data_IF_333249103962
#
_entry.id   IF_333249103962
#
_cell.length_a   1.000
_cell.length_b   1.000
_cell.length_c   1.000
_cell.angle_alpha   90.00
_cell.angle_beta   90.00
_cell.angle_gamma   90.00
#
_symmetry.space_group_name_H-M   'P 1'
#
loop_
_entity.id
_entity.type
_entity.pdbx_description
1 polymer ?
#
# COMPACT_ATOMS: atom_id res chain seq x y z
N UNK A 1 9.23 -7.46 -1.10
CA UNK A 1 9.86 -5.58 -1.51
C UNK A 1 9.16 -4.87 -1.14
N UNK A 2 9.98 -3.46 -1.22
CA UNK A 2 9.19 -2.11 -0.02
C UNK A 2 9.63 -1.38 -1.49
N UNK A 3 8.49 -0.26 -0.85
CA UNK A 3 7.89 0.81 -1.85
C UNK A 3 9.13 2.47 -0.25
N UNK A 4 9.58 2.96 -1.20
CA UNK A 4 10.39 4.17 -0.39
C UNK A 4 8.98 5.26 -0.37
N UNK A 5 9.18 6.25 0.66
CA UNK A 5 7.79 6.80 0.76
C UNK A 5 7.82 8.20 0.23
N UNK A 6 8.85 8.47 -0.17
CA UNK A 6 8.88 9.63 -1.50
C UNK A 6 8.49 9.08 -3.16
N UNK A 7 8.93 7.84 -3.44
CA UNK A 7 8.46 7.04 -4.11
C UNK A 7 6.90 6.82 -4.35
N UNK A 8 6.58 6.00 -3.41
CA UNK A 8 5.23 6.22 -3.65
C UNK A 8 4.26 7.70 -3.54
N UNK A 9 4.54 8.30 -2.40
CA UNK A 9 3.74 9.97 -3.03
C UNK A 9 3.95 10.89 -4.17
N UNK A 10 5.28 10.02 -4.89
CA UNK A 10 5.39 10.46 -6.57
C UNK A 10 4.44 9.90 -6.64
N UNK A 11 4.27 8.33 -6.73
CA UNK A 11 2.67 7.65 -7.73
C UNK A 11 1.34 8.16 -7.72
N UNK A 12 1.42 8.44 -5.42
CA UNK A 12 0.05 8.70 -5.64
C UNK A 12 -0.60 10.44 -6.39
N UNK A 13 0.77 11.12 -6.39
CA UNK A 13 0.89 12.45 -7.13
C UNK A 13 0.36 12.28 -8.53
N UNK A 14 0.99 11.42 -9.42
CA UNK A 14 0.90 11.46 -10.70
C UNK A 14 -0.43 10.19 -10.83
N UNK A 15 -1.29 9.44 -10.03
CA UNK A 15 -2.46 8.56 -9.74
C UNK A 15 -3.74 9.58 -10.37
N UNK A 16 -3.66 10.98 -9.58
CA UNK A 16 -5.06 11.32 -9.22
C UNK A 16 -5.91 10.91 -8.49
N UNK A 17 -6.87 10.57 -9.05
CA UNK A 17 -8.41 10.46 -8.38
C UNK A 17 -8.93 9.38 -8.79
N UNK A 18 -8.32 8.81 -10.10
CA UNK A 18 -8.42 7.10 -10.33
C UNK A 18 -8.29 5.96 -9.60
N UNK A 19 -9.99 5.13 -9.63
CA UNK A 19 -10.17 3.70 -8.68
C UNK A 19 -9.00 2.97 -9.05
N UNK A 20 -8.79 1.95 -8.21
CA UNK A 20 -7.48 1.49 -7.99
C UNK A 20 -7.88 0.16 -7.20
N UNK A 21 -7.56 -0.88 -7.63
CA UNK A 21 -7.83 -2.49 -7.06
C UNK A 21 -6.56 -2.62 -6.28
N UNK A 22 -5.74 -1.91 -6.10
CA UNK A 22 -4.70 -2.27 -4.85
C UNK A 22 -4.21 -3.41 -5.13
N UNK A 23 -3.69 -3.88 -6.59
CA UNK A 23 -3.30 -5.40 -6.54
C UNK A 23 -1.89 -5.45 -5.99
N UNK A 24 -0.95 -4.86 -5.58
CA UNK A 24 0.03 -4.88 -4.88
C UNK A 24 0.27 -3.73 -3.80
N UNK A 25 0.58 -4.35 -2.36
CA UNK A 25 0.66 -3.27 -1.51
C UNK A 25 2.08 -3.67 -0.54
N UNK A 26 2.93 -2.94 -0.49
CA UNK A 26 4.41 -3.29 -0.04
C UNK A 26 4.39 -2.11 0.83
N UNK A 27 5.60 -2.65 1.84
CA UNK A 27 5.97 -1.78 3.15
C UNK A 27 6.31 -0.34 2.54
N UNK A 28 6.08 0.07 3.20
CA UNK A 28 7.15 1.96 3.13
C UNK A 28 7.84 2.17 4.09
N UNK A 29 9.29 2.83 3.26
CA UNK A 29 10.27 2.64 3.63
C UNK A 29 10.57 4.45 4.33
N UNK A 30 10.75 5.12 4.87
CA UNK A 30 11.35 6.54 5.01
C UNK A 30 12.83 6.17 5.70
N UNK A 31 13.37 7.11 5.52
CA UNK A 31 15.10 7.38 5.82
C UNK A 31 15.37 6.60 7.37
N UNK A 32 14.75 6.31 7.87
CA UNK A 32 14.82 5.78 9.66
C UNK A 32 14.26 4.49 9.27
N UNK A 33 13.95 3.17 8.04
CA UNK A 33 13.59 2.68 7.84
C UNK A 33 12.42 1.97 7.79
N UNK A 34 11.58 1.54 8.05
CA UNK A 34 10.21 0.72 7.81
C UNK A 34 9.06 1.98 8.81
N UNK A 35 8.45 2.56 8.29
CA UNK A 35 7.64 3.39 8.60
C UNK A 35 6.37 2.92 9.45
N UNK A 36 5.95 2.14 9.05
CA UNK A 36 4.90 1.28 10.11
C UNK A 36 4.09 1.05 9.26
N UNK A 37 4.13 1.83 7.87
CA UNK A 37 2.74 1.66 7.06
C UNK A 37 3.23 1.44 5.75
N UNK A 38 1.96 0.64 4.65
CA UNK A 38 1.99 0.25 4.04
C UNK A 38 1.58 1.32 2.75
N UNK A 39 1.92 1.01 1.52
CA UNK A 39 2.18 1.79 0.29
C UNK A 39 0.96 0.80 -0.73
N UNK A 40 0.33 1.06 -2.03
CA UNK A 40 -0.37 0.68 -2.98
C UNK A 40 1.22 1.24 -3.94
N UNK A 41 1.97 0.17 -4.58
CA UNK A 41 2.70 0.05 -5.78
C UNK A 41 1.93 0.73 -7.18
N UNK A 42 0.83 0.53 -7.14
CA UNK A 42 0.50 1.35 -8.47
C UNK A 42 -0.37 2.97 -8.22
N UNK A 43 -1.09 3.19 -7.39
CA UNK A 43 -1.57 4.49 -6.84
C UNK A 43 -1.00 5.17 -5.57
N UNK A 44 -0.28 4.47 -5.30
CA UNK A 44 0.59 4.98 -3.80
C UNK A 44 0.01 5.18 -2.73
N UNK A 45 -1.60 5.02 -2.36
CA UNK A 45 -2.48 5.39 -1.68
C UNK A 45 -2.01 4.21 -0.48
N UNK A 46 -1.69 5.20 1.10
CA UNK A 46 -1.08 4.56 2.05
C UNK A 46 -1.96 3.80 3.01
N UNK A 47 -1.75 2.89 3.55
CA UNK A 47 -2.41 1.90 4.30
C UNK A 47 -1.80 1.51 5.78
N UNK A 48 -2.91 1.25 6.94
CA UNK A 48 -2.09 0.97 7.95
C UNK A 48 -1.70 -0.61 7.85
N UNK A 49 -1.18 -1.25 8.99
CA UNK A 49 -0.98 -2.38 9.12
C UNK A 49 -2.37 -3.07 8.99
N UNK A 50 -3.48 -2.67 9.62
CA UNK A 50 -4.68 -3.21 9.83
C UNK A 50 -5.62 -3.28 8.99
N UNK A 51 -5.32 -2.45 8.30
CA UNK A 51 -6.00 -2.29 6.81
C UNK A 51 -5.60 -3.12 5.88
N UNK A 52 -4.21 -3.72 5.93
CA UNK A 52 -3.40 -4.32 5.29
C UNK A 52 -4.30 -5.83 5.11
N UNK A 53 -4.13 -6.26 6.58
CA UNK A 53 -5.04 -7.61 7.32
C UNK A 53 -5.66 -7.93 6.80
N UNK A 54 -6.85 -6.82 6.82
CA UNK A 54 -8.38 -7.10 6.65
C UNK A 54 -8.34 -7.07 5.10
N UNK A 55 -7.85 -7.10 4.08
CA UNK A 55 -7.45 -7.21 2.48
C UNK A 55 -6.86 -8.43 2.58
N UNK A 56 -6.00 -8.73 3.62
CA UNK A 56 -5.59 -9.94 3.11
C UNK A 56 -6.52 -11.23 3.76
N UNK A 57 -7.17 -10.74 4.43
CA UNK A 57 -8.43 -11.57 4.88
C UNK A 57 -8.89 -12.25 4.26
N UNK A 58 -9.43 -10.81 3.33
CA UNK A 58 -10.57 -10.78 2.48
C UNK A 58 -10.51 -11.82 1.45
N UNK A 59 -9.28 -11.94 0.93
CA UNK A 59 -9.03 -12.51 -0.27
C UNK A 59 -9.09 -14.05 0.61
N UNK A 60 -8.40 -14.16 2.21
CA UNK A 60 -8.44 -15.78 2.48
C UNK A 60 -9.74 -16.25 2.94
N UNK A 61 -10.36 -15.46 3.44
CA UNK A 61 -12.20 -16.10 3.66
C UNK A 61 -13.02 -16.60 2.80
N UNK A 62 -12.49 -16.50 1.71
CA UNK A 62 -13.80 -17.15 1.02
C UNK A 62 -13.56 -18.18 0.57
N UNK A 63 -13.09 -19.21 0.96
CA UNK A 63 -12.66 -20.38 1.00
C UNK A 63 -12.84 -21.56 2.76
N UNK A 64 -13.42 -20.21 3.44
CA UNK A 64 -13.41 -21.27 4.63
C UNK A 64 -14.95 -21.78 4.91
#
# INVERSE_FOLDING_TARGET
MAIRFDEAERIEKGWGDKPCSHPNIEKEYGPFGHTGDYRCTQCGKTFTEDEVVLIKSDKNSEYQ
#
